data_IF_598815128898
#
_entry.id   IF_598815128898
#
_cell.length_a   1.000
_cell.length_b   1.000
_cell.length_c   1.000
_cell.angle_alpha   90.00
_cell.angle_beta   90.00
_cell.angle_gamma   90.00
#
_symmetry.space_group_name_H-M   'P 1'
#
loop_
_entity.id
_entity.type
_entity.pdbx_description
1 polymer ?
#
# COMPACT_ATOMS: atom_id res chain seq x y z
N UNK A 1 -38.64 21.82 -9.65
CA UNK A 1 -38.52 20.44 -9.27
C UNK A 1 -37.80 20.21 -7.69
N UNK A 2 -38.93 19.90 -6.70
CA UNK A 2 -37.97 19.82 -5.46
C UNK A 2 -37.91 18.24 -5.59
N UNK A 3 -36.61 17.66 -6.02
CA UNK A 3 -35.99 16.50 -5.83
C UNK A 3 -36.95 15.19 -4.62
N UNK A 4 -37.09 14.36 -5.34
CA UNK A 4 -38.33 13.39 -4.96
C UNK A 4 -37.27 13.15 -3.59
N UNK A 5 -37.75 13.20 -2.36
CA UNK A 5 -37.09 12.98 -1.21
C UNK A 5 -36.04 11.09 -1.31
N UNK A 6 -36.56 10.11 -1.79
CA UNK A 6 -36.15 8.83 -2.10
C UNK A 6 -35.54 8.84 -2.91
N UNK A 7 -35.10 9.75 -4.11
CA UNK A 7 -33.90 9.86 -4.97
C UNK A 7 -32.81 10.44 -4.59
N UNK A 8 -33.11 11.71 -3.41
CA UNK A 8 -32.29 12.30 -2.96
C UNK A 8 -31.03 11.18 -1.55
N UNK A 9 -32.08 10.42 -0.99
CA UNK A 9 -31.67 9.74 0.11
C UNK A 9 -30.56 8.62 -0.36
N UNK A 10 -31.40 7.65 -1.85
CA UNK A 10 -30.67 6.48 -2.54
C UNK A 10 -29.24 7.05 -2.44
N UNK A 11 -29.49 8.21 -3.71
CA UNK A 11 -27.98 9.03 -4.10
C UNK A 11 -26.90 9.14 -2.91
N UNK A 12 -27.53 9.74 -2.05
CA UNK A 12 -26.68 10.04 -0.58
C UNK A 12 -25.72 9.15 0.05
N UNK A 13 -27.12 7.70 0.48
CA UNK A 13 -26.38 5.88 0.73
C UNK A 13 -25.25 5.61 -0.60
N UNK A 14 -25.28 5.67 -1.64
CA UNK A 14 -24.62 5.37 -2.68
C UNK A 14 -23.07 6.09 -3.22
N UNK A 15 -23.16 7.60 -2.39
CA UNK A 15 -22.03 8.18 -2.27
C UNK A 15 -21.26 8.27 -0.98
N UNK A 16 -21.84 7.72 -0.02
CA UNK A 16 -21.54 7.13 1.44
C UNK A 16 -20.91 5.71 0.93
N UNK A 17 -21.37 4.88 0.86
CA UNK A 17 -20.75 3.79 0.63
C UNK A 17 -19.52 3.66 -0.05
N UNK A 18 -19.57 4.34 -0.95
CA UNK A 18 -18.23 4.59 -2.19
C UNK A 18 -17.29 5.55 -1.21
N UNK A 19 -17.56 6.20 -0.12
CA UNK A 19 -16.87 7.37 0.49
C UNK A 19 -15.87 6.22 1.40
N UNK A 20 -16.36 5.44 2.15
CA UNK A 20 -16.39 4.51 3.70
C UNK A 20 -14.96 3.69 2.99
N UNK A 21 -15.54 3.04 1.61
CA UNK A 21 -14.58 2.07 1.29
C UNK A 21 -13.00 2.39 0.96
N UNK A 22 -13.05 4.21 0.28
CA UNK A 22 -12.15 5.00 0.20
C UNK A 22 -11.52 5.17 1.70
N UNK A 23 -12.35 5.37 2.62
CA UNK A 23 -11.72 5.24 4.10
C UNK A 23 -10.96 4.18 4.65
N UNK A 24 -11.51 2.80 4.55
CA UNK A 24 -11.16 1.72 5.22
C UNK A 24 -10.21 1.51 3.96
N UNK A 25 -9.88 1.67 2.90
CA UNK A 25 -8.61 1.28 2.00
C UNK A 25 -7.79 2.30 2.25
N UNK A 26 -7.88 3.41 2.98
CA UNK A 26 -6.50 4.33 3.91
C UNK A 26 -6.41 3.76 4.35
N UNK A 27 -7.12 3.40 5.70
CA UNK A 27 -6.62 3.03 7.03
C UNK A 27 -6.00 1.60 6.99
N UNK A 28 -6.32 0.63 5.99
CA UNK A 28 -5.41 -0.63 5.50
C UNK A 28 -4.40 -0.43 5.66
N UNK A 29 -4.30 1.01 4.45
CA UNK A 29 -2.66 1.38 3.87
C UNK A 29 -1.70 1.52 5.23
N UNK A 30 -2.65 2.52 6.08
CA UNK A 30 -1.35 3.00 6.86
C UNK A 30 -1.24 1.70 7.76
N UNK A 31 -2.33 0.64 8.38
CA UNK A 31 -1.70 -0.36 8.97
C UNK A 31 -0.70 -1.26 8.93
N UNK A 32 -1.13 -1.19 7.57
CA UNK A 32 0.23 -2.19 6.95
C UNK A 32 1.63 -1.57 6.81
N UNK A 33 1.02 -0.20 6.69
CA UNK A 33 2.88 0.83 7.09
C UNK A 33 3.46 0.29 7.84
N UNK A 34 2.27 1.00 9.15
CA UNK A 34 3.02 0.23 10.54
C UNK A 34 3.62 -1.20 10.85
N UNK A 35 2.77 -2.16 10.28
CA UNK A 35 3.95 -3.22 10.29
C UNK A 35 4.92 -3.48 9.46
N UNK A 36 4.79 -2.96 8.19
CA UNK A 36 6.33 -2.74 7.58
C UNK A 36 7.37 -1.98 8.36
N UNK A 37 7.34 -0.74 9.15
CA UNK A 37 8.41 -0.28 9.98
C UNK A 37 8.28 -1.22 10.75
N UNK A 38 7.54 -1.87 11.42
CA UNK A 38 8.09 -2.50 13.09
C UNK A 38 9.17 -3.80 12.20
N UNK A 39 8.68 -3.97 11.18
CA UNK A 39 9.49 -5.64 10.36
C UNK A 39 11.07 -4.95 9.53
N UNK A 40 10.75 -3.92 9.60
CA UNK A 40 12.25 -2.84 9.18
C UNK A 40 13.44 -2.67 10.21
N UNK A 41 12.40 -2.46 11.73
CA UNK A 41 13.13 -2.18 12.75
C UNK A 41 13.90 -3.61 13.03
N UNK A 42 13.02 -4.92 13.17
CA UNK A 42 13.46 -5.92 13.70
C UNK A 42 14.75 -6.47 12.38
N UNK A 43 14.21 -6.36 11.25
CA UNK A 43 15.42 -6.81 10.46
C UNK A 43 17.09 -5.54 10.44
N UNK A 44 16.75 -4.28 11.25
CA UNK A 44 18.02 -3.83 11.53
C UNK A 44 18.05 -4.12 12.76
N UNK A 45 17.54 -4.43 13.40
CA UNK A 45 17.92 -5.23 15.13
C UNK A 45 18.56 -6.13 14.50
N UNK A 46 18.46 -7.26 13.91
CA UNK A 46 18.81 -8.77 13.61
C UNK A 46 20.21 -8.46 12.56
N UNK A 47 20.08 -7.50 11.90
CA UNK A 47 21.75 -7.07 11.27
C UNK A 47 23.08 -6.39 12.05
N UNK A 48 22.57 -5.51 13.26
CA UNK A 48 23.40 -5.20 13.59
C UNK A 48 23.58 -6.10 15.53
N UNK A 49 23.07 -6.88 15.24
CA UNK A 49 23.46 -7.97 16.41
C UNK A 49 25.06 -8.37 16.24
N UNK A 50 26.08 -8.19 17.15
CA UNK A 50 27.22 -9.13 17.01
C UNK A 50 27.32 -10.84 16.92
N UNK A 51 26.42 -11.25 17.23
CA UNK A 51 26.11 -12.78 17.14
C UNK A 51 25.41 -12.91 15.95
N UNK A 52 25.87 -12.96 14.72
CA UNK A 52 24.95 -13.60 13.54
C UNK A 52 24.60 -14.91 13.34
N UNK A 53 25.13 -16.03 14.30
CA UNK A 53 24.95 -17.21 14.24
C UNK A 53 23.77 -17.79 15.34
N UNK A 54 23.72 -16.88 16.26
CA UNK A 54 22.46 -16.90 17.29
C UNK A 54 21.02 -17.20 16.99
N UNK A 55 20.36 -17.32 18.39
CA UNK A 55 18.65 -17.83 17.76
C UNK A 55 18.63 -16.08 18.01
N UNK A 56 17.05 -16.12 17.61
CA UNK A 56 15.96 -15.44 17.45
C UNK A 56 15.01 -15.69 18.37
N UNK A 57 14.14 -15.21 19.39
CA UNK A 57 13.02 -15.25 20.04
C UNK A 57 12.22 -14.37 19.01
N UNK A 58 10.85 -14.84 17.81
CA UNK A 58 10.23 -14.69 17.16
C UNK A 58 8.77 -15.08 17.60
N UNK A 59 7.80 -14.08 17.68
CA UNK A 59 6.17 -13.80 17.81
C UNK A 59 5.56 -14.55 16.69
N UNK A 60 4.70 -15.47 16.72
CA UNK A 60 4.08 -16.18 16.01
C UNK A 60 2.58 -16.14 16.63
N UNK A 61 1.52 -15.14 16.41
CA UNK A 61 0.35 -14.88 17.09
C UNK A 61 0.65 -14.80 18.64
N UNK A 62 0.19 -16.24 19.48
CA UNK A 62 0.20 -15.70 20.77
C UNK A 62 1.30 -17.11 21.24
N UNK A 63 1.81 -17.39 20.67
CA UNK A 63 3.02 -17.73 20.89
C UNK A 63 4.90 -17.73 20.25
N UNK A 64 5.90 -18.13 21.16
CA UNK A 64 7.13 -17.35 20.92
C UNK A 64 8.26 -18.64 20.32
N UNK A 65 8.66 -18.59 19.57
CA UNK A 65 9.38 -19.55 18.54
C UNK A 65 10.60 -19.18 18.79
N UNK A 66 11.43 -20.50 19.01
CA UNK A 66 12.65 -19.56 19.21
C UNK A 66 13.93 -20.20 17.36
N UNK A 67 14.32 -19.38 16.44
CA UNK A 67 14.88 -19.74 15.40
C UNK A 67 16.19 -19.33 15.06
N UNK A 68 16.97 -19.88 14.59
CA UNK A 68 18.19 -19.47 13.64
C UNK A 68 18.01 -18.05 13.18
N UNK A 69 18.48 -17.25 13.54
CA UNK A 69 18.61 -15.69 13.28
C UNK A 69 18.55 -15.42 11.53
N UNK A 70 19.17 -16.63 10.89
CA UNK A 70 19.60 -16.72 9.24
C UNK A 70 18.69 -17.18 8.51
N UNK A 71 17.23 -17.98 8.92
CA UNK A 71 16.59 -18.63 8.79
C UNK A 71 15.28 -16.92 9.19
N UNK A 72 15.44 -16.24 9.98
CA UNK A 72 14.70 -15.56 10.58
C UNK A 72 15.01 -14.13 9.97
N UNK A 73 15.87 -13.78 9.53
CA UNK A 73 16.06 -13.12 8.08
C UNK A 73 15.81 -13.20 7.00
N UNK A 74 15.94 -14.24 6.81
CA UNK A 74 15.27 -14.51 5.09
C UNK A 74 13.54 -14.41 5.65
N UNK A 75 12.91 -15.30 6.18
CA UNK A 75 11.71 -14.72 6.71
C UNK A 75 11.22 -13.49 6.62
N UNK A 76 11.85 -12.74 7.46
CA UNK A 76 11.47 -11.07 7.66
C UNK A 76 11.74 -10.39 6.18
N UNK A 77 12.52 -10.38 5.44
CA UNK A 77 13.18 -10.15 4.39
C UNK A 77 11.54 -10.58 3.17
N UNK A 78 11.54 -11.60 3.04
CA UNK A 78 10.36 -11.79 2.58
C UNK A 78 9.18 -11.26 2.68
N UNK A 79 8.49 -11.57 4.30
CA UNK A 79 7.45 -10.63 5.08
C UNK A 79 7.34 -9.15 4.31
N UNK A 80 8.57 -8.60 4.58
CA UNK A 80 9.16 -7.26 3.98
C UNK A 80 8.69 -6.43 2.34
N UNK A 81 8.69 -7.82 1.34
CA UNK A 81 8.55 -7.94 0.41
C UNK A 81 6.76 -8.17 -0.22
N UNK A 82 6.51 -9.05 0.44
CA UNK A 82 4.93 -9.43 0.82
C UNK A 82 4.13 -7.65 0.90
N UNK A 83 4.41 -7.41 2.18
CA UNK A 83 4.16 -6.06 2.91
C UNK A 83 3.78 -4.84 1.68
N UNK A 84 5.33 -4.62 0.91
CA UNK A 84 5.16 -3.88 -0.10
C UNK A 84 4.83 -3.79 -1.04
N UNK A 85 4.68 -5.13 -1.62
CA UNK A 85 3.82 -5.75 -2.96
C UNK A 85 2.37 -5.44 -2.57
N UNK A 86 1.73 -5.84 -1.44
CA UNK A 86 0.28 -5.40 -1.18
C UNK A 86 0.59 -4.31 -0.77
N UNK A 87 0.48 -3.04 -0.19
CA UNK A 87 0.99 -1.60 -0.18
C UNK A 87 0.79 -1.12 -1.59
N UNK A 88 1.70 -1.45 -2.52
CA UNK A 88 1.81 -0.98 -3.52
C UNK A 88 0.09 -1.31 -4.37
N UNK A 89 -0.12 -2.89 -4.34
CA UNK A 89 -1.49 -2.96 -5.12
C UNK A 89 -2.93 -2.03 -4.14
N UNK A 90 -2.77 -1.72 -2.69
CA UNK A 90 -3.98 -1.49 -2.30
C UNK A 90 -3.84 0.06 -2.82
N UNK A 91 -3.06 1.02 -3.19
CA UNK A 91 -2.48 2.37 -3.49
C UNK A 91 -2.68 2.72 -4.70
N UNK A 92 -2.75 1.73 -5.67
CA UNK A 92 -2.90 1.29 -7.19
C UNK A 92 -4.68 1.49 -7.26
N UNK A 93 -5.24 0.31 -6.58
CA UNK A 93 -6.66 -0.09 -6.41
C UNK A 93 -7.62 1.70 -5.66
N UNK A 94 -6.88 1.89 -4.59
CA UNK A 94 -7.24 3.38 -4.05
C UNK A 94 -7.12 4.19 -5.09
N UNK A 95 -6.62 4.42 -5.60
CA UNK A 95 -7.16 5.45 -6.73
C UNK A 95 -8.15 5.34 -7.98
N UNK A 96 -8.27 4.22 -8.06
CA UNK A 96 -9.45 3.81 -9.19
C UNK A 96 -10.60 4.40 -7.71
N UNK A 97 -10.82 3.54 -6.72
CA UNK A 97 -11.87 3.39 -5.68
C UNK A 97 -11.96 5.38 -5.64
N UNK A 98 -11.84 6.23 -5.34
CA UNK A 98 -11.78 7.45 -5.29
C UNK A 98 -11.84 8.28 -6.53
N UNK A 99 -11.57 7.67 -7.75
CA UNK A 99 -12.03 8.14 -9.50
C UNK A 99 -13.65 7.83 -9.36
N UNK A 100 -14.29 6.23 -9.08
CA UNK A 100 -15.41 6.43 -8.78
C UNK A 100 -16.21 7.03 -8.09
N UNK A 101 -16.03 7.32 -6.82
CA UNK A 101 -16.16 8.39 -5.27
C UNK A 101 -16.57 9.41 -5.87
N UNK A 102 -15.41 10.28 -6.95
CA UNK A 102 -15.46 11.56 -7.65
C UNK A 102 -16.79 11.46 -8.98
N UNK A 103 -16.39 10.60 -9.59
CA UNK A 103 -17.82 10.48 -10.70
C UNK A 103 -19.25 10.47 -9.89
N UNK A 104 -19.49 9.24 -9.01
CA UNK A 104 -20.83 9.55 -8.40
C UNK A 104 -21.05 10.75 -7.46
N UNK A 105 -19.84 11.50 -7.25
CA UNK A 105 -20.33 13.19 -6.78
C UNK A 105 -20.08 14.56 -7.54
N UNK A 106 -20.15 14.00 -8.85
CA UNK A 106 -19.97 14.87 -10.31
C UNK A 106 -18.71 15.27 -10.27
N UNK A 107 -17.81 15.44 -9.62
CA UNK A 107 -16.43 16.10 -9.43
C UNK A 107 -15.59 15.70 -10.82
N UNK A 108 -14.82 16.14 -11.84
CA UNK A 108 -13.91 16.14 -12.48
C UNK A 108 -12.63 14.56 -12.14
N UNK A 109 -12.32 13.78 -12.99
CA UNK A 109 -11.54 12.69 -12.53
C UNK A 109 -10.10 13.35 -12.46
N UNK A 110 -9.42 12.19 -11.56
CA UNK A 110 -8.08 13.09 -11.00
C UNK A 110 -7.06 12.88 -12.24
N UNK A 111 -6.49 13.64 -13.19
CA UNK A 111 -5.99 14.04 -14.04
C UNK A 111 -4.60 13.84 -13.18
N UNK A 112 -3.85 12.85 -13.36
CA UNK A 112 -2.25 12.73 -13.20
C UNK A 112 -1.70 12.08 -12.70
N UNK A 113 -2.97 11.15 -11.52
CA UNK A 113 -2.44 10.32 -10.87
C UNK A 113 -2.26 8.99 -11.09
N UNK A 114 -2.16 8.82 -12.93
CA UNK A 114 -1.83 7.26 -13.31
C UNK A 114 -0.37 7.49 -14.05
N UNK A 115 0.66 8.54 -13.58
CA UNK A 115 1.29 8.41 -14.10
C UNK A 115 2.89 7.48 -13.54
N UNK A 116 3.28 6.73 -14.25
CA UNK A 116 4.40 6.01 -13.77
C UNK A 116 5.79 6.60 -13.90
N UNK A 117 6.64 6.85 -13.05
CA UNK A 117 8.02 7.49 -13.29
C UNK A 117 8.74 6.65 -13.91
N UNK A 118 9.18 6.94 -15.28
CA UNK A 118 10.19 6.73 -16.46
C UNK A 118 11.46 5.74 -16.13
N UNK A 119 11.63 4.71 -16.08
CA UNK A 119 12.78 4.02 -16.29
C UNK A 119 14.09 4.83 -16.65
N UNK A 120 15.11 4.55 -16.26
CA UNK A 120 16.48 4.96 -16.70
C UNK A 120 17.05 4.76 -18.21
N UNK A 121 16.05 3.42 -18.90
CA UNK A 121 16.01 3.19 -20.00
C UNK A 121 15.09 3.73 -20.64
N UNK A 122 14.11 3.72 -20.45
CA UNK A 122 13.00 4.60 -21.25
C UNK A 122 13.19 6.32 -21.30
N UNK A 123 14.37 6.70 -20.37
CA UNK A 123 15.03 7.69 -20.20
C UNK A 123 15.82 8.50 -21.21
N UNK A 124 16.91 7.07 -21.57
CA UNK A 124 17.73 7.24 -22.58
C UNK A 124 17.25 6.77 -23.87
N UNK A 125 16.14 6.00 -24.32
CA UNK A 125 15.81 5.99 -25.60
C UNK A 125 15.41 7.60 -25.97
N UNK A 126 14.32 8.09 -25.14
CA UNK A 126 13.99 9.81 -25.21
C UNK A 126 14.98 10.82 -25.37
N UNK A 127 16.22 10.84 -24.82
CA UNK A 127 17.03 11.49 -24.98
C UNK A 127 17.78 11.40 -26.57
N UNK A 128 17.61 10.07 -26.78
CA UNK A 128 18.61 9.85 -27.89
C UNK A 128 17.36 9.99 -29.37
N UNK A 129 16.15 9.52 -29.17
CA UNK A 129 15.18 10.49 -29.83
C UNK A 129 15.24 12.02 -30.04
N UNK A 130 15.36 12.84 -29.01
CA UNK A 130 15.16 14.14 -28.49
C UNK A 130 16.84 14.97 -29.51
N UNK A 131 18.02 14.12 -28.95
CA UNK A 131 19.03 14.84 -29.44
C UNK A 131 19.46 14.59 -31.13
N UNK A 132 19.03 13.51 -31.85
CA UNK A 132 18.92 13.25 -32.98
C UNK A 132 18.01 13.92 -34.13
#
# INVERSE_FOLDING_TARGET
MARDPGFVLRYLAEVEELAEDVLAARQQIVDLDVKRNRNREALRALHKDPEPEGKAMVCFGNMFVELPKARTKEMMQKDQEHLDEEINKLRKELRVKVNRLYEAQGKAELKGFNLNPMTAEEMKLINRILEG
#
